data_IF_987726574250
#
_entry.id   IF_987726574250
#
_cell.length_a   1.000
_cell.length_b   1.000
_cell.length_c   1.000
_cell.angle_alpha   90.00
_cell.angle_beta   90.00
_cell.angle_gamma   90.00
#
_symmetry.space_group_name_H-M   'P 1'
#
loop_
_entity.id
_entity.type
_entity.pdbx_description
1 polymer ?
#
# COMPACT_ATOMS: atom_id res chain seq x y z
N UNK A 1 31.36 -4.24 -43.70
CA UNK A 1 30.19 -4.43 -44.72
C UNK A 1 29.70 -5.99 -44.03
N UNK A 2 29.09 -5.94 -43.57
CA UNK A 2 27.73 -6.02 -42.97
C UNK A 2 27.59 -6.63 -41.61
N UNK A 3 27.10 -5.81 -40.86
CA UNK A 3 26.05 -6.05 -39.57
C UNK A 3 25.25 -6.98 -39.71
N UNK A 4 24.91 -8.21 -39.26
CA UNK A 4 23.44 -8.68 -39.29
C UNK A 4 23.01 -8.23 -38.22
N UNK A 5 22.38 -7.40 -37.73
CA UNK A 5 21.45 -7.21 -36.67
C UNK A 5 20.71 -8.08 -36.50
N UNK A 6 20.13 -9.14 -35.83
CA UNK A 6 19.47 -9.73 -35.43
C UNK A 6 18.68 -8.74 -34.48
N UNK A 7 17.64 -8.14 -35.19
CA UNK A 7 16.40 -7.60 -34.51
C UNK A 7 15.27 -8.92 -34.48
N UNK A 8 15.26 -9.12 -32.78
CA UNK A 8 14.21 -10.13 -32.34
C UNK A 8 12.96 -9.65 -32.35
N UNK A 9 12.36 -9.99 -33.54
CA UNK A 9 11.18 -9.53 -33.74
C UNK A 9 9.75 -10.46 -32.41
N UNK A 10 9.53 -9.85 -31.82
CA UNK A 10 8.70 -10.05 -30.89
C UNK A 10 7.69 -11.21 -31.34
N UNK A 11 7.88 -12.29 -32.48
CA UNK A 11 7.02 -12.87 -33.06
C UNK A 11 5.93 -14.42 -32.35
N UNK A 12 6.78 -14.80 -30.86
CA UNK A 12 6.64 -15.72 -30.30
C UNK A 12 5.76 -15.27 -29.20
N UNK A 13 4.89 -14.83 -28.90
CA UNK A 13 3.92 -14.89 -27.89
C UNK A 13 2.99 -15.49 -28.86
N UNK A 14 2.67 -16.91 -29.23
CA UNK A 14 2.18 -17.61 -30.11
C UNK A 14 0.81 -17.76 -30.06
N UNK A 15 -0.12 -17.34 -30.20
CA UNK A 15 -2.12 -17.36 -30.62
C UNK A 15 -1.94 -18.34 -30.24
N UNK A 16 -1.10 -19.40 -30.39
CA UNK A 16 -1.50 -20.94 -29.71
C UNK A 16 -1.59 -20.93 -28.29
N UNK A 17 -0.41 -20.40 -27.81
CA UNK A 17 -0.27 -20.53 -26.42
C UNK A 17 -1.36 -19.48 -25.77
N UNK A 18 -1.75 -18.82 -25.61
CA UNK A 18 -2.58 -17.96 -25.09
C UNK A 18 -4.13 -18.99 -24.55
N UNK A 19 -4.81 -19.78 -25.13
CA UNK A 19 -5.66 -20.75 -24.01
C UNK A 19 -5.18 -21.45 -23.45
N UNK A 20 -3.24 -21.86 -23.30
CA UNK A 20 -2.78 -22.61 -21.96
C UNK A 20 -2.62 -21.96 -21.17
N UNK A 21 -1.89 -20.37 -21.39
CA UNK A 21 -1.35 -18.99 -20.73
C UNK A 21 -2.75 -18.77 -19.58
N UNK A 22 -3.99 -18.51 -20.62
CA UNK A 22 -5.34 -18.09 -19.49
C UNK A 22 -5.89 -19.47 -18.86
N UNK A 23 -5.47 -20.29 -19.13
CA UNK A 23 -6.42 -21.18 -18.39
C UNK A 23 -5.10 -21.51 -16.99
N UNK A 24 -3.70 -21.23 -17.00
CA UNK A 24 -2.78 -21.21 -15.73
C UNK A 24 -3.54 -20.07 -14.83
N UNK A 25 -3.29 -18.67 -15.71
CA UNK A 25 -4.21 -17.84 -15.15
C UNK A 25 -4.90 -17.71 -14.49
N UNK A 26 -5.94 -18.56 -14.53
CA UNK A 26 -7.07 -18.75 -13.94
C UNK A 26 -7.10 -19.22 -13.07
N UNK A 27 -6.32 -20.09 -12.90
CA UNK A 27 -6.33 -21.60 -11.81
C UNK A 27 -5.14 -20.61 -10.45
N UNK A 28 -4.05 -20.12 -10.99
CA UNK A 28 -3.81 -19.15 -9.96
C UNK A 28 -4.48 -18.25 -9.21
N UNK A 29 -5.66 -17.94 -10.19
CA UNK A 29 -6.47 -16.67 -9.59
C UNK A 29 -7.42 -17.36 -8.60
N UNK A 30 -8.02 -18.33 -9.37
CA UNK A 30 -8.84 -19.47 -8.17
C UNK A 30 -8.16 -19.70 -6.90
N UNK A 31 -7.11 -20.65 -6.96
CA UNK A 31 -5.92 -20.83 -5.16
C UNK A 31 -5.54 -19.60 -4.96
N UNK A 32 -5.29 -18.36 -5.85
CA UNK A 32 -5.35 -17.30 -4.84
C UNK A 32 -7.04 -16.62 -3.63
N UNK A 33 -7.74 -16.86 -4.74
CA UNK A 33 -8.95 -16.53 -3.89
C UNK A 33 -9.32 -17.46 -2.88
N UNK A 34 -9.23 -19.10 -3.17
CA UNK A 34 -9.46 -19.96 -1.96
C UNK A 34 -8.39 -19.30 -1.10
N UNK A 35 -7.32 -18.97 -0.86
CA UNK A 35 -6.36 -18.68 -0.13
C UNK A 35 -6.96 -17.68 0.60
N UNK A 36 -7.74 -16.66 0.28
CA UNK A 36 -7.98 -14.74 0.48
C UNK A 36 -8.99 -15.47 1.48
N UNK A 37 -9.89 -16.15 1.13
CA UNK A 37 -11.08 -17.04 1.86
C UNK A 37 -10.56 -17.76 2.89
N UNK A 38 -9.57 -18.67 3.09
CA UNK A 38 -8.92 -19.60 4.34
C UNK A 38 -7.88 -18.49 5.17
N UNK A 39 -7.51 -17.46 4.99
CA UNK A 39 -6.73 -16.41 5.71
C UNK A 39 -7.83 -15.43 6.21
N UNK A 40 -9.23 -15.27 5.66
CA UNK A 40 -9.96 -14.21 6.19
C UNK A 40 -10.96 -15.56 7.12
N UNK A 41 -10.96 -16.54 7.55
CA UNK A 41 -11.55 -17.76 8.06
C UNK A 41 -10.48 -17.94 9.36
N UNK A 42 -8.99 -17.59 9.21
CA UNK A 42 -8.20 -17.85 10.16
C UNK A 42 -8.23 -16.99 11.56
N UNK A 43 -7.98 -17.71 12.71
CA UNK A 43 -7.25 -16.79 13.69
C UNK A 43 -5.79 -16.37 14.07
N UNK A 44 -5.81 -15.40 14.47
CA UNK A 44 -4.04 -15.30 14.84
C UNK A 44 -3.51 -16.54 15.61
N UNK A 45 -4.55 -17.16 16.16
CA UNK A 45 -3.72 -18.18 16.56
C UNK A 45 -3.25 -19.86 15.62
N UNK A 46 -3.94 -19.67 15.23
CA UNK A 46 -4.35 -20.86 13.57
C UNK A 46 -2.92 -20.14 12.78
N UNK A 47 -3.06 -19.19 12.41
CA UNK A 47 -2.03 -18.57 11.69
C UNK A 47 -0.23 -18.55 11.79
N UNK A 48 0.09 -19.63 11.63
CA UNK A 48 1.76 -19.57 11.79
C UNK A 48 2.42 -17.97 10.79
N UNK A 49 2.85 -17.87 11.99
CA UNK A 49 4.03 -16.21 11.14
C UNK A 49 4.73 -17.06 10.49
N UNK A 50 5.42 -17.76 10.85
CA UNK A 50 6.61 -18.05 9.17
C UNK A 50 5.95 -18.51 7.99
N UNK A 51 5.19 -19.03 7.91
CA UNK A 51 4.03 -19.34 6.66
C UNK A 51 3.33 -17.82 6.04
N UNK A 52 3.11 -17.28 7.38
CA UNK A 52 2.58 -16.07 6.66
C UNK A 52 3.29 -15.04 6.10
N UNK A 53 4.43 -14.86 6.80
CA UNK A 53 5.63 -14.14 6.26
C UNK A 53 6.29 -14.58 4.48
N UNK A 54 6.23 -15.49 4.43
CA UNK A 54 6.71 -16.65 3.58
C UNK A 54 5.64 -15.92 2.32
N UNK A 55 4.30 -16.08 2.83
CA UNK A 55 3.08 -15.72 1.86
C UNK A 55 3.61 -14.66 1.24
N UNK A 56 3.35 -13.54 2.14
CA UNK A 56 3.82 -12.14 1.88
C UNK A 56 4.80 -11.42 0.56
N UNK A 57 6.02 -12.19 1.10
CA UNK A 57 7.31 -12.59 -0.03
C UNK A 57 6.52 -12.87 -1.21
N UNK A 58 6.13 -14.16 -1.47
CA UNK A 58 6.16 -14.81 -2.61
C UNK A 58 5.11 -14.03 -3.44
N UNK A 59 3.91 -13.17 -2.74
CA UNK A 59 2.48 -12.52 -3.78
C UNK A 59 3.50 -11.28 -3.85
N UNK A 60 4.62 -10.76 -2.82
CA UNK A 60 4.81 -9.57 -3.32
C UNK A 60 5.28 -9.30 -5.31
N UNK A 61 6.48 -10.82 -5.17
CA UNK A 61 7.31 -10.83 -6.27
C UNK A 61 6.24 -11.21 -7.11
N UNK A 62 5.29 -11.94 -6.84
CA UNK A 62 3.98 -12.40 -7.85
C UNK A 62 3.50 -10.95 -8.30
N UNK A 63 3.68 -9.87 -7.76
CA UNK A 63 2.80 -8.52 -8.26
C UNK A 63 3.46 -7.68 -9.16
N UNK A 64 4.78 -7.82 -8.59
CA UNK A 64 6.03 -7.17 -9.43
C UNK A 64 6.09 -7.95 -10.96
N UNK A 65 6.08 -8.78 -11.20
CA UNK A 65 6.04 -9.79 -12.60
C UNK A 65 4.88 -9.59 -13.00
N UNK A 66 3.13 -9.67 -12.47
CA UNK A 66 2.09 -9.78 -12.95
C UNK A 66 1.79 -7.72 -13.45
N UNK A 67 2.21 -6.75 -12.86
CA UNK A 67 2.43 -5.46 -13.32
C UNK A 67 3.22 -5.21 -14.37
N UNK A 68 4.26 -5.79 -14.24
CA UNK A 68 4.88 -5.82 -16.22
C UNK A 68 4.02 -6.24 -17.16
N UNK A 69 3.73 -7.43 -17.05
CA UNK A 69 2.63 -8.08 -17.97
C UNK A 69 1.28 -7.35 -18.07
N UNK A 70 1.02 -6.67 -16.82
CA UNK A 70 0.00 -5.95 -17.60
C UNK A 70 0.06 -4.74 -18.01
N UNK A 71 1.39 -4.05 -18.36
CA UNK A 71 1.86 -3.05 -19.04
C UNK A 71 2.39 -3.85 -20.30
N UNK A 72 2.87 -4.80 -20.54
CA UNK A 72 3.11 -5.56 -22.05
C UNK A 72 2.30 -5.87 -22.33
N UNK A 73 1.00 -6.26 -21.94
CA UNK A 73 -0.35 -6.48 -22.67
C UNK A 73 -1.39 -5.21 -23.16
N UNK A 74 -1.13 -4.23 -22.38
CA UNK A 74 -1.46 -3.18 -22.83
C UNK A 74 -1.01 -2.31 -23.64
N UNK A 75 0.51 -2.63 -24.06
CA UNK A 75 1.20 -2.29 -25.53
C UNK A 75 0.69 -2.59 -26.48
N UNK A 76 1.05 -4.43 -26.52
CA UNK A 76 0.31 -5.25 -27.00
C UNK A 76 -1.18 -4.97 -27.75
N UNK A 77 -1.59 -4.23 -27.26
CA UNK A 77 -3.18 -4.35 -27.49
C UNK A 77 -3.39 -3.29 -28.69
N UNK A 78 -2.44 -2.30 -28.34
CA UNK A 78 -2.33 -1.05 -29.44
C UNK A 78 -1.84 -1.53 -30.97
N UNK A 79 -1.31 -3.09 -30.58
CA UNK A 79 -0.64 -3.28 -32.08
C UNK A 79 -1.58 -4.33 -32.39
N UNK A 80 -2.35 -5.08 -32.13
CA UNK A 80 -3.16 -6.09 -32.31
C UNK A 80 -4.46 -6.22 -31.60
N UNK A 81 -4.85 -5.41 -31.82
CA UNK A 81 -6.20 -4.95 -31.70
C UNK A 81 -7.78 -5.68 -31.51
N UNK A 82 -7.11 -6.70 -32.84
CA UNK A 82 -8.08 -7.89 -33.16
C UNK A 82 -7.93 -9.25 -32.73
N UNK A 83 -7.18 -9.25 -31.88
CA UNK A 83 -6.59 -10.55 -31.48
C UNK A 83 -7.41 -11.23 -30.56
N UNK A 84 -8.18 -12.70 -31.46
CA UNK A 84 -8.99 -13.45 -30.29
C UNK A 84 -7.87 -13.81 -28.88
N UNK A 85 -8.99 -13.65 -27.97
CA UNK A 85 -8.88 -13.80 -26.45
C UNK A 85 -8.25 -12.93 -26.22
N UNK A 86 -7.95 -11.48 -26.50
CA UNK A 86 -7.52 -9.97 -26.08
C UNK A 86 -8.39 -9.66 -24.87
N UNK A 87 -9.45 -9.18 -25.02
CA UNK A 87 -10.33 -8.42 -24.03
C UNK A 87 -10.69 -9.40 -23.38
N UNK A 88 -10.51 -11.15 -22.98
CA UNK A 88 -10.85 -12.03 -21.90
C UNK A 88 -9.44 -12.13 -21.02
N UNK A 89 -8.14 -12.29 -21.84
CA UNK A 89 -6.60 -12.05 -21.27
C UNK A 89 -6.96 -11.03 -20.20
N UNK A 90 -7.18 -9.49 -21.25
CA UNK A 90 -7.29 -7.86 -20.25
C UNK A 90 -8.13 -8.31 -18.74
N UNK A 91 -9.26 -8.89 -18.89
CA UNK A 91 -9.96 -8.87 -17.72
C UNK A 91 -9.25 -10.39 -16.80
N UNK A 92 -8.81 -11.41 -17.23
CA UNK A 92 -8.12 -11.83 -15.97
C UNK A 92 -7.02 -11.15 -15.95
N UNK A 93 -6.08 -10.32 -16.36
CA UNK A 93 -5.06 -10.03 -15.90
C UNK A 93 -5.53 -8.72 -14.94
N UNK A 94 -6.50 -7.56 -15.49
CA UNK A 94 -7.07 -7.29 -14.38
C UNK A 94 -7.83 -7.06 -12.93
N UNK A 95 -7.79 -8.98 -12.84
CA UNK A 95 -8.94 -9.42 -11.28
C UNK A 95 -7.55 -9.96 -10.50
N UNK A 96 -6.02 -9.73 -11.04
CA UNK A 96 -4.90 -10.63 -10.06
C UNK A 96 -4.84 -9.23 -9.22
N UNK A 97 -4.46 -7.98 -9.45
CA UNK A 97 -3.93 -7.23 -8.80
C UNK A 97 -5.28 -6.83 -7.65
N UNK A 98 -6.57 -6.92 -7.43
CA UNK A 98 -7.42 -7.10 -6.61
C UNK A 98 -7.66 -8.07 -5.60
N UNK A 99 -6.81 -9.11 -6.36
CA UNK A 99 -7.05 -10.56 -5.62
C UNK A 99 -5.69 -10.87 -4.58
N UNK A 100 -4.26 -10.24 -5.25
CA UNK A 100 -3.30 -10.20 -4.32
C UNK A 100 -3.44 -8.80 -3.12
N UNK A 101 -4.10 -8.10 -3.45
CA UNK A 101 -4.44 -6.94 -2.52
C UNK A 101 -5.49 -7.38 -1.49
N UNK A 102 -6.53 -8.57 -1.32
CA UNK A 102 -6.64 -8.96 -0.49
C UNK A 102 -6.24 -9.75 0.41
N UNK A 103 -5.48 -10.41 -0.47
CA UNK A 103 -4.43 -11.22 0.31
C UNK A 103 -3.80 -10.89 1.18
N UNK A 104 -3.00 -9.72 0.87
CA UNK A 104 -1.72 -8.82 1.26
C UNK A 104 -2.20 -8.29 2.28
N UNK A 105 -3.81 -7.76 2.35
CA UNK A 105 -4.84 -7.33 3.46
C UNK A 105 -4.68 -8.25 5.01
N UNK A 106 -5.54 -9.92 4.66
CA UNK A 106 -5.77 -10.84 5.63
C UNK A 106 -3.96 -10.91 6.19
N UNK A 107 -3.00 -10.91 5.79
CA UNK A 107 -2.00 -11.27 6.17
C UNK A 107 -1.47 -10.14 7.47
N UNK A 108 -1.86 -9.22 6.92
CA UNK A 108 -1.34 -7.63 7.55
C UNK A 108 -2.30 -7.71 8.60
N UNK A 109 -3.60 -8.10 8.27
CA UNK A 109 -4.40 -8.16 9.82
C UNK A 109 -4.02 -9.36 10.32
N UNK A 110 -3.76 -10.50 10.21
CA UNK A 110 -3.42 -12.03 11.28
C UNK A 110 -1.68 -11.17 11.73
N UNK A 111 -1.07 -10.62 11.12
CA UNK A 111 0.28 -9.99 11.81
C UNK A 111 0.03 -8.82 12.84
N UNK A 112 -1.00 -8.08 12.22
CA UNK A 112 -1.29 -7.25 13.78
C UNK A 112 -2.01 -7.64 14.90
N UNK A 113 -2.92 -8.56 14.51
CA UNK A 113 -3.20 -9.82 16.05
C UNK A 113 -2.35 -10.10 16.54
N UNK A 114 -1.30 -10.42 15.74
CA UNK A 114 -0.25 -11.09 16.62
C UNK A 114 0.41 -10.08 17.48
N UNK A 115 0.58 -8.73 17.47
CA UNK A 115 1.20 -7.47 18.05
C UNK A 115 2.66 -7.20 17.03
N UNK A 116 2.46 -8.38 15.82
CA UNK A 116 3.82 -7.94 14.71
C UNK A 116 4.07 -6.64 13.85
N UNK A 117 2.51 -5.88 13.72
CA UNK A 117 2.59 -5.08 12.23
C UNK A 117 3.89 -3.94 12.93
N UNK A 118 4.33 -3.46 12.07
CA UNK A 118 5.82 -2.76 11.69
C UNK A 118 7.39 -3.42 12.24
N UNK A 119 7.10 -4.63 12.85
CA UNK A 119 8.13 -4.80 13.37
C UNK A 119 9.38 -5.42 12.16
N UNK A 120 8.38 -5.62 11.19
CA UNK A 120 9.63 -5.73 10.00
C UNK A 120 9.20 -5.10 8.53
N UNK A 121 9.89 -4.29 7.90
CA UNK A 121 9.37 -3.64 6.82
C UNK A 121 8.66 -4.80 5.28
N UNK A 122 7.91 -4.42 4.98
CA UNK A 122 7.28 -5.41 3.76
C UNK A 122 8.29 -5.44 2.89
N UNK A 123 8.05 -6.64 1.79
CA UNK A 123 8.61 -6.99 0.80
C UNK A 123 8.68 -5.62 -0.19
N UNK A 124 9.62 -5.94 -0.91
CA UNK A 124 9.75 -4.67 -2.38
C UNK A 124 9.58 -3.48 -1.60
N UNK A 125 9.84 -3.09 -0.37
CA UNK A 125 9.85 -1.75 0.11
C UNK A 125 11.04 -1.52 0.71
N UNK A 126 11.98 -0.64 0.30
CA UNK A 126 12.77 0.50 1.25
C UNK A 126 12.43 1.09 2.60
N UNK A 127 13.17 0.89 3.55
CA UNK A 127 12.46 1.29 4.76
C UNK A 127 12.39 2.77 5.21
N UNK A 128 11.38 3.22 5.39
CA UNK A 128 11.06 4.37 5.42
C UNK A 128 12.45 5.16 6.55
N UNK A 129 13.03 5.98 6.26
CA UNK A 129 13.27 6.99 7.00
C UNK A 129 12.84 8.38 7.96
N UNK A 130 12.36 7.95 9.08
CA UNK A 130 11.63 9.00 10.15
C UNK A 130 12.85 10.73 9.92
N UNK A 131 12.91 11.36 8.97
CA UNK A 131 13.43 12.31 8.52
C UNK A 131 13.02 13.96 9.88
N UNK A 132 12.14 13.33 10.51
CA UNK A 132 11.57 14.47 11.49
C UNK A 132 10.46 13.71 12.37
N UNK A 133 10.51 13.94 13.92
CA UNK A 133 9.64 13.85 14.77
C UNK A 133 9.33 15.15 15.61
N UNK A 134 8.14 15.63 15.63
CA UNK A 134 8.60 17.18 16.40
C UNK A 134 6.79 16.83 17.11
N UNK A 135 7.45 16.97 18.71
CA UNK A 135 6.20 16.64 19.22
C UNK A 135 5.25 17.76 19.48
N UNK A 136 5.83 18.71 19.17
CA UNK A 136 5.15 20.16 19.25
C UNK A 136 5.28 20.85 18.04
N UNK A 137 4.26 21.00 16.91
CA UNK A 137 4.52 21.63 16.01
C UNK A 137 3.73 22.02 15.52
N UNK A 138 3.61 23.72 15.01
CA UNK A 138 3.01 24.68 14.71
C UNK A 138 2.89 24.65 13.37
N UNK A 139 1.64 24.91 12.63
CA UNK A 139 1.43 24.62 11.08
C UNK A 139 0.89 26.64 10.67
N UNK A 140 0.80 27.19 11.98
CA UNK A 140 0.14 28.51 11.98
C UNK A 140 -0.03 29.04 13.07
N UNK A 141 0.30 30.07 13.45
CA UNK A 141 -0.05 31.31 14.50
C UNK A 141 -1.11 31.94 14.69
N UNK A 142 -2.21 31.23 14.08
CA UNK A 142 -3.65 31.69 13.81
C UNK A 142 -4.13 30.85 15.28
N UNK A 143 -5.02 31.81 16.18
CA UNK A 143 -5.74 31.18 17.41
C UNK A 143 -6.66 30.53 17.08
N UNK A 144 -6.38 28.91 17.95
CA UNK A 144 -7.17 27.84 17.85
C UNK A 144 -6.05 26.84 16.94
N UNK A 145 -4.87 26.99 16.49
CA UNK A 145 -4.03 25.81 15.82
C UNK A 145 -2.92 25.49 16.91
N UNK A 146 -3.17 24.85 17.73
CA UNK A 146 -2.35 24.28 18.96
C UNK A 146 -1.48 23.44 18.38
N UNK A 147 -0.02 23.66 19.10
CA UNK A 147 1.05 22.54 18.78
C UNK A 147 0.47 21.10 18.13
N UNK A 148 0.76 20.64 17.59
CA UNK A 148 0.53 18.75 17.30
C UNK A 148 1.62 17.58 17.05
N UNK A 149 1.94 16.85 17.04
CA UNK A 149 2.74 15.90 16.89
C UNK A 149 2.84 15.84 15.12
N UNK A 150 4.06 15.91 14.82
CA UNK A 150 4.15 15.73 13.18
C UNK A 150 5.03 15.06 13.28
N UNK A 151 5.45 13.87 12.52
CA UNK A 151 6.12 12.79 12.06
C UNK A 151 6.20 13.16 10.47
N UNK A 152 7.67 12.59 9.83
CA UNK A 152 7.91 12.90 8.62
C UNK A 152 8.57 11.91 8.53
N UNK A 153 8.02 10.78 7.26
CA UNK A 153 8.98 9.26 6.48
C UNK A 153 9.38 9.58 5.47
N UNK A 154 10.26 9.45 5.14
CA UNK A 154 11.28 9.30 3.75
C UNK A 154 10.60 8.03 2.95
N UNK A 155 10.35 8.06 2.26
CA UNK A 155 9.91 6.51 1.51
C UNK A 155 11.31 6.26 0.41
N UNK A 156 11.26 7.81 -0.34
CA UNK A 156 12.40 7.53 -1.09
C UNK A 156 12.99 9.05 -1.70
N UNK A 157 13.40 9.34 -2.43
CA UNK A 157 14.14 11.12 -2.83
C UNK A 157 12.88 11.71 -3.27
N UNK A 158 11.73 11.46 -3.42
CA UNK A 158 10.84 12.11 -4.13
C UNK A 158 9.61 11.92 -3.56
N UNK A 159 9.14 11.04 -2.52
CA UNK A 159 8.41 10.84 -1.90
C UNK A 159 8.42 10.76 -0.12
N UNK A 160 7.62 11.46 0.33
CA UNK A 160 7.42 11.89 2.05
C UNK A 160 6.25 11.36 2.43
N UNK A 161 5.92 10.68 3.67
CA UNK A 161 4.75 10.28 4.23
C UNK A 161 4.47 11.15 5.60
N UNK A 162 3.35 11.99 5.55
CA UNK A 162 3.48 13.11 6.85
C UNK A 162 2.12 12.52 7.77
N UNK A 163 2.67 12.32 8.85
CA UNK A 163 1.90 12.25 10.30
C UNK A 163 1.64 13.02 10.86
N UNK A 164 -0.02 14.02 11.14
CA UNK A 164 -0.30 14.94 12.27
C UNK A 164 -1.41 14.47 13.14
N UNK A 165 -0.82 14.66 14.49
CA UNK A 165 -1.82 14.21 15.66
C UNK A 165 -3.47 15.34 15.12
N UNK A 166 -4.63 14.58 14.92
CA UNK A 166 -5.68 15.03 15.16
C UNK A 166 -6.10 16.02 16.25
N UNK A 167 -5.81 16.07 17.19
CA UNK A 167 -5.29 16.73 18.45
C UNK A 167 -4.39 17.24 19.42
N UNK A 168 -4.05 18.12 19.97
CA UNK A 168 -3.08 17.73 20.99
C UNK A 168 -3.80 17.23 22.33
N UNK A 169 -3.35 16.56 23.19
CA UNK A 169 -4.21 16.66 24.09
C UNK A 169 -5.00 17.50 25.49
N UNK A 170 -4.23 19.19 24.59
CA UNK A 170 -4.78 20.52 25.42
C UNK A 170 -6.17 21.13 24.58
N UNK A 171 -6.82 20.35 23.47
CA UNK A 171 -8.19 20.83 23.32
C UNK A 171 -8.24 20.90 21.58
N UNK A 172 -9.46 20.44 20.72
CA UNK A 172 -9.06 19.89 19.46
C UNK A 172 -10.39 21.40 18.94
N UNK A 173 -9.67 21.51 17.33
CA UNK A 173 -10.44 21.87 16.21
C UNK A 173 -10.73 20.68 15.23
N UNK A 174 -11.76 20.77 14.61
CA UNK A 174 -12.00 20.12 13.18
C UNK A 174 -10.83 19.52 12.15
N UNK A 175 -10.60 18.82 11.53
CA UNK A 175 -9.75 18.07 10.76
C UNK A 175 -9.60 18.24 9.53
N UNK A 176 -10.40 18.73 8.91
CA UNK A 176 -10.64 19.52 7.27
C UNK A 176 -9.31 20.47 7.18
N UNK A 177 -9.93 21.54 7.80
CA UNK A 177 -8.99 23.05 7.57
C UNK A 177 -7.74 23.23 8.13
N UNK A 178 -7.43 21.87 9.00
CA UNK A 178 -5.92 21.66 9.20
C UNK A 178 -5.30 20.90 8.14
N UNK A 179 -5.87 20.14 7.56
CA UNK A 179 -4.87 19.17 6.85
C UNK A 179 -4.69 19.87 4.85
N UNK A 180 -5.37 21.15 4.71
CA UNK A 180 -4.30 22.02 4.08
C UNK A 180 -3.51 22.87 4.46
N UNK A 181 -3.23 22.86 5.13
CA UNK A 181 -2.43 24.33 5.92
C UNK A 181 -1.26 23.42 6.34
N UNK A 182 -1.47 22.10 7.02
CA UNK A 182 -0.39 21.15 6.97
C UNK A 182 0.65 21.30 5.85
N UNK A 183 -0.18 20.48 4.67
CA UNK A 183 -0.04 19.71 3.52
C UNK A 183 0.82 21.23 2.56
N UNK A 184 -0.15 22.53 2.62
CA UNK A 184 0.72 23.71 2.14
C UNK A 184 2.04 23.94 2.88
N UNK A 185 2.27 24.01 4.39
CA UNK A 185 3.03 24.27 4.79
C UNK A 185 4.63 23.10 4.39
N UNK A 186 4.30 22.49 4.85
CA UNK A 186 5.12 20.86 4.01
C UNK A 186 5.75 21.04 3.02
N UNK A 187 4.70 21.35 1.70
CA UNK A 187 5.23 21.16 0.44
C UNK A 187 5.92 23.45 0.12
N UNK A 188 6.06 23.69 1.09
CA UNK A 188 6.55 24.68 1.05
C UNK A 188 8.32 24.25 1.44
N UNK A 189 7.81 23.50 2.59
CA UNK A 189 9.86 22.82 3.13
C UNK A 189 10.33 22.26 2.55
N UNK A 190 9.65 21.26 1.95
CA UNK A 190 10.53 19.82 1.08
C UNK A 190 9.50 19.99 -0.55
N UNK A 191 10.19 21.36 -1.39
CA UNK A 191 10.35 21.07 -2.71
C UNK A 191 10.31 20.18 -3.67
N UNK A 192 9.55 20.15 -4.22
CA UNK A 192 9.84 18.50 -5.26
C UNK A 192 9.78 17.46 -4.90
N UNK A 193 8.28 16.94 -3.47
CA UNK A 193 8.14 15.45 -2.94
C UNK A 193 6.86 15.99 -3.39
N UNK A 194 6.58 14.56 -3.42
CA UNK A 194 5.16 14.22 -3.23
C UNK A 194 4.75 13.88 -1.39
N UNK A 195 3.97 14.42 -1.21
CA UNK A 195 3.61 14.40 0.30
C UNK A 195 2.12 13.91 0.51
N UNK A 196 2.17 12.57 1.22
CA UNK A 196 1.12 11.85 1.34
C UNK A 196 0.50 12.43 2.65
N UNK A 197 -0.10 13.11 3.23
CA UNK A 197 -0.19 13.31 4.40
C UNK A 197 -1.58 12.82 4.85
N UNK A 198 -1.31 12.08 6.24
CA UNK A 198 -2.37 11.35 7.21
C UNK A 198 -2.70 11.81 8.58
N UNK A 199 -3.45 12.13 8.93
CA UNK A 199 -4.20 12.34 10.26
C UNK A 199 -4.26 11.03 11.29
N UNK A 200 -3.58 11.74 12.33
CA UNK A 200 -3.25 10.48 13.50
C UNK A 200 -4.12 10.85 14.46
N UNK A 201 -4.83 9.75 14.82
CA UNK A 201 -5.70 10.11 16.51
C UNK A 201 -5.28 8.76 17.01
N UNK A 202 -4.82 9.27 18.19
CA UNK A 202 -3.89 8.73 19.24
C UNK A 202 -5.39 7.48 19.88
N UNK A 203 -5.67 6.28 19.86
CA UNK A 203 -6.64 5.64 20.36
C UNK A 203 -6.08 5.54 21.95
N UNK A 204 -7.55 5.06 22.64
CA UNK A 204 -7.89 5.61 23.80
C UNK A 204 -6.66 4.28 24.53
N UNK A 205 -6.09 4.58 25.68
CA UNK A 205 -4.89 3.66 26.34
C UNK A 205 -5.84 2.07 26.68
N UNK A 206 -7.45 2.56 26.80
CA UNK A 206 -7.67 1.21 28.02
C UNK A 206 -7.83 0.13 26.58
N UNK A 207 -8.83 0.51 25.48
CA UNK A 207 -8.93 -0.42 24.57
C UNK A 207 -8.84 -0.22 22.70
N UNK A 208 -8.09 1.12 22.60
CA UNK A 208 -7.95 1.66 21.23
C UNK A 208 -6.81 2.00 20.74
N UNK A 209 -6.68 1.07 19.32
CA UNK A 209 -5.85 0.96 18.49
C UNK A 209 -6.36 2.35 17.95
N UNK A 210 -4.71 3.01 17.40
CA UNK A 210 -4.35 4.42 16.72
C UNK A 210 -5.21 4.38 15.18
N UNK A 211 -5.74 5.78 15.05
CA UNK A 211 -6.53 5.99 13.73
C UNK A 211 -5.77 6.67 12.77
N UNK A 212 -6.11 6.32 11.44
CA UNK A 212 -5.64 6.88 10.56
C UNK A 212 -6.80 7.90 9.10
N UNK A 213 -6.80 8.76 8.85
CA UNK A 213 -7.17 9.38 7.92
C UNK A 213 -6.00 10.06 6.60
N UNK A 214 -6.61 9.90 5.58
CA UNK A 214 -6.02 10.17 4.43
C UNK A 214 -7.43 11.58 3.52
N UNK A 215 -6.91 12.29 4.02
CA UNK A 215 -8.03 13.18 2.82
C UNK A 215 -7.65 12.70 1.33
N UNK A 216 -8.94 13.02 1.00
CA UNK A 216 -8.86 12.65 -0.99
C UNK A 216 -10.12 13.89 -1.55
N UNK A 217 -9.90 14.07 -2.77
CA UNK A 217 -10.66 14.92 -3.38
C UNK A 217 -12.56 15.11 -3.13
N UNK A 218 -13.02 13.82 -2.71
CA UNK A 218 -13.82 13.82 -1.86
C UNK A 218 -14.58 13.22 -0.71
N UNK A 219 -14.03 13.76 0.21
CA UNK A 219 -13.96 13.56 1.82
C UNK A 219 -12.52 12.64 2.39
N UNK A 220 -12.66 12.22 3.49
CA UNK A 220 -11.69 11.43 4.65
C UNK A 220 -11.95 9.95 4.21
N UNK A 221 -10.60 9.67 3.78
CA UNK A 221 -10.80 7.74 3.86
C UNK A 221 -10.10 7.28 4.99
N UNK A 222 -10.86 6.85 6.16
CA UNK A 222 -10.26 5.94 6.61
C UNK A 222 -9.25 4.89 6.72
N UNK A 223 -8.07 4.60 6.67
CA UNK A 223 -7.01 3.46 6.25
C UNK A 223 -6.74 2.24 7.58
N UNK A 224 -7.01 1.63 7.01
CA UNK A 224 -6.21 0.23 7.89
C UNK A 224 -5.08 0.38 8.75
N UNK A 225 -4.91 0.43 9.58
CA UNK A 225 -4.04 1.02 10.66
C UNK A 225 -2.51 0.06 10.78
N UNK A 226 -2.57 -1.00 10.11
CA UNK A 226 -1.56 -1.93 10.45
C UNK A 226 -0.84 -1.60 8.91
N UNK A 227 -1.66 -1.01 7.62
CA UNK A 227 -1.30 -0.96 6.41
C UNK A 227 0.00 0.28 6.33
N UNK A 228 -0.64 1.43 7.10
CA UNK A 228 0.47 2.49 7.50
C UNK A 228 1.60 1.99 8.18
N UNK A 229 1.43 1.68 9.21
CA UNK A 229 2.74 1.15 10.65
C UNK A 229 3.43 0.12 9.88
N UNK A 230 2.81 -0.96 8.96
CA UNK A 230 3.62 -2.33 8.49
C UNK A 230 4.52 -1.44 7.52
N UNK A 231 3.90 -0.36 6.35
CA UNK A 231 4.78 0.35 5.42
C UNK A 231 5.61 1.07 5.81
N UNK A 232 5.62 1.97 6.73
CA UNK A 232 6.54 2.63 7.79
C UNK A 232 7.57 1.82 8.87
N UNK A 233 7.15 0.76 8.97
CA UNK A 233 8.00 0.40 9.84
C UNK A 233 7.77 0.88 11.87
N UNK A 234 6.89 1.39 11.60
CA UNK A 234 6.73 2.32 12.70
C UNK A 234 5.90 1.98 14.08
N UNK A 235 6.33 0.55 14.23
CA UNK A 235 5.64 -0.21 15.33
C UNK A 235 5.88 0.58 16.90
N UNK A 236 6.88 1.23 17.14
CA UNK A 236 7.56 2.44 18.29
C UNK A 236 7.03 3.05 18.33
N UNK A 237 6.20 3.88 17.39
CA UNK A 237 5.42 5.19 16.97
C UNK A 237 3.98 5.01 16.99
N UNK A 238 3.32 4.15 16.78
CA UNK A 238 1.84 3.65 16.74
C UNK A 238 1.59 2.48 16.96
N UNK A 239 0.13 2.67 17.36
CA UNK A 239 -0.48 0.87 17.82
C UNK A 239 -1.24 0.92 17.14
N UNK A 240 -1.44 -0.52 16.72
CA UNK A 240 -2.11 -0.95 15.66
C UNK A 240 -3.20 -1.86 16.68
N UNK A 241 -4.76 -2.29 16.58
CA UNK A 241 -5.21 -2.84 17.59
C UNK A 241 -6.82 -3.53 16.18
N UNK A 242 -6.29 -4.72 16.00
CA UNK A 242 -7.25 -5.42 15.22
C UNK A 242 -7.76 -6.56 15.81
N UNK A 243 -8.63 -6.46 16.48
CA UNK A 243 -9.73 -7.29 16.61
C UNK A 243 -10.28 -8.33 15.67
N UNK A 244 -10.08 -9.87 16.54
CA UNK A 244 -10.86 -10.63 15.74
C UNK A 244 -12.42 -11.05 16.08
#
# INVERSE_FOLDING_TARGET
MGREQGDGEPSELGIEVLPVAMASLRAELAEARDLARELAGLTSEQADSSWCDQLEDEYDDLGAGHAVMARQLARWRLSHSDAAGLDELVALVAEVEPVRQALLRQLSRLRCARGLSGTRVLPGRQSAALIRDEPQWTFSDRPGHGPRALQVWCEDDTHLVAVVAAESPEGGVHTTDVSDAVAARLRAEYLGCEIELFVWTPGSQLDGGDFFEREKSLGAEQLFTHDLIDRLGAARYYRCLCQI
#
